data_IF_167695699260
#
_entry.id   IF_167695699260
#
_cell.length_a   1.000
_cell.length_b   1.000
_cell.length_c   1.000
_cell.angle_alpha   90.00
_cell.angle_beta   90.00
_cell.angle_gamma   90.00
#
_symmetry.space_group_name_H-M   'P 1'
#
loop_
_entity.id
_entity.type
_entity.pdbx_description
1 polymer ?
#
# COMPACT_ATOMS: atom_id res chain seq x y z
N UNK A 1 52.81 17.48 41.46
CA UNK A 1 52.75 16.13 41.56
C UNK A 1 51.47 16.00 41.04
N UNK A 2 51.06 15.08 40.08
CA UNK A 2 49.85 14.57 39.33
C UNK A 2 49.52 13.71 40.03
N UNK A 3 47.91 13.54 40.10
CA UNK A 3 47.13 12.60 40.10
C UNK A 3 45.66 12.86 39.71
N UNK A 4 45.20 13.18 38.88
CA UNK A 4 44.57 12.30 37.84
C UNK A 4 42.73 11.93 38.62
N UNK A 5 41.76 12.84 38.58
CA UNK A 5 40.31 11.96 38.86
C UNK A 5 39.65 11.84 37.36
N UNK A 6 39.45 11.15 37.44
CA UNK A 6 38.06 10.59 36.50
C UNK A 6 36.94 11.05 35.60
N UNK A 7 37.27 11.37 34.64
CA UNK A 7 35.83 11.96 33.92
C UNK A 7 35.05 11.10 33.59
N UNK A 8 33.98 10.65 34.06
CA UNK A 8 32.96 9.88 33.94
C UNK A 8 32.01 10.56 32.63
N UNK A 9 32.50 9.79 31.56
CA UNK A 9 31.24 9.78 30.41
C UNK A 9 30.41 9.35 30.63
N UNK A 10 29.17 9.67 30.81
CA UNK A 10 27.66 9.52 30.65
C UNK A 10 27.57 9.32 29.17
N UNK A 11 27.12 8.03 28.52
CA UNK A 11 26.79 7.83 27.34
C UNK A 11 25.43 8.70 27.12
N UNK A 12 25.47 9.73 26.33
CA UNK A 12 24.85 10.23 26.12
C UNK A 12 23.52 9.54 24.82
N UNK A 13 22.22 8.88 25.93
CA UNK A 13 21.42 8.10 25.27
C UNK A 13 20.76 9.11 24.39
N UNK A 14 21.07 8.66 22.66
CA UNK A 14 20.65 9.21 21.97
C UNK A 14 19.06 9.38 22.16
N UNK A 15 18.27 10.39 22.44
CA UNK A 15 17.00 11.35 22.52
C UNK A 15 16.34 10.65 21.25
N UNK A 16 15.32 10.08 20.92
CA UNK A 16 14.85 10.09 19.70
C UNK A 16 14.17 10.90 19.36
N UNK A 17 14.91 11.50 18.51
CA UNK A 17 14.66 12.65 17.63
C UNK A 17 13.61 13.05 17.64
N UNK A 18 12.88 14.61 18.27
CA UNK A 18 11.51 14.88 18.62
C UNK A 18 11.27 15.29 17.36
N UNK A 19 11.61 14.79 15.66
CA UNK A 19 11.48 15.50 14.64
C UNK A 19 9.71 15.73 14.58
N UNK A 20 9.59 17.34 14.56
CA UNK A 20 8.15 17.57 14.20
C UNK A 20 7.79 16.89 13.73
N UNK A 21 6.29 16.42 13.94
CA UNK A 21 5.36 15.94 13.31
C UNK A 21 4.84 17.22 12.13
N UNK A 22 5.39 17.25 11.00
CA UNK A 22 4.25 17.52 9.97
C UNK A 22 3.52 17.42 9.60
N UNK A 23 2.13 17.52 10.66
CA UNK A 23 0.58 17.14 10.02
C UNK A 23 -0.70 17.34 11.14
N UNK A 24 -1.23 17.87 10.67
CA UNK A 24 -2.09 18.66 11.34
C UNK A 24 -2.21 17.57 12.66
N UNK A 25 -2.07 18.49 13.87
CA UNK A 25 -2.81 18.14 15.35
C UNK A 25 -4.15 17.45 15.12
N UNK A 26 -4.62 16.00 15.20
CA UNK A 26 -5.52 15.34 14.66
C UNK A 26 -6.36 15.47 16.28
N UNK A 27 -7.48 16.41 16.38
CA UNK A 27 -8.21 16.98 17.71
C UNK A 27 -8.78 15.73 17.96
N UNK A 28 -9.29 14.69 19.00
CA UNK A 28 -10.17 14.11 19.17
C UNK A 28 -10.85 14.35 20.69
N UNK A 29 -11.77 14.01 20.70
CA UNK A 29 -13.13 14.23 22.10
C UNK A 29 -13.07 13.17 22.61
N UNK A 30 -13.17 13.27 24.02
CA UNK A 30 -13.55 11.84 24.50
C UNK A 30 -14.58 12.12 25.77
N UNK A 31 -15.89 11.70 26.04
CA UNK A 31 -16.64 11.40 27.30
C UNK A 31 -16.50 10.29 27.95
N UNK A 32 -16.39 10.41 28.88
CA UNK A 32 -16.02 9.37 30.08
C UNK A 32 -15.79 10.07 31.44
N UNK A 33 -16.57 9.07 32.26
CA UNK A 33 -16.66 9.34 33.85
C UNK A 33 -15.43 9.40 34.09
N UNK A 34 -14.91 9.27 35.41
CA UNK A 34 -13.67 9.46 35.94
C UNK A 34 -13.12 8.28 36.11
N UNK A 35 -13.82 7.35 36.33
CA UNK A 35 -13.19 5.89 36.57
C UNK A 35 -12.75 5.20 35.50
N UNK A 36 -13.62 5.49 34.09
CA UNK A 36 -13.36 5.07 33.30
C UNK A 36 -12.02 6.36 32.43
N UNK A 37 -11.98 7.24 32.82
CA UNK A 37 -10.62 7.69 32.55
C UNK A 37 -9.45 7.52 33.28
N UNK A 38 -9.58 6.64 33.94
CA UNK A 38 -8.40 6.58 35.26
C UNK A 38 -7.85 5.03 34.49
N UNK A 39 -8.79 4.12 34.21
CA UNK A 39 -8.80 2.54 33.59
C UNK A 39 -7.92 2.91 32.46
N UNK A 40 -8.29 3.95 31.60
CA UNK A 40 -7.88 4.06 30.73
C UNK A 40 -6.40 5.46 30.24
N UNK A 41 -6.03 5.99 31.21
CA UNK A 41 -5.10 6.97 31.50
C UNK A 41 -3.66 6.84 30.71
N UNK A 42 -3.40 5.62 30.62
CA UNK A 42 -1.92 5.39 29.88
C UNK A 42 -2.07 5.71 28.42
N UNK A 43 -2.98 4.61 27.91
CA UNK A 43 -4.12 4.87 26.51
C UNK A 43 -4.29 5.94 26.24
N UNK A 44 -4.88 7.33 27.01
CA UNK A 44 -5.08 8.46 26.24
C UNK A 44 -3.66 9.52 26.59
N UNK A 45 -2.92 9.29 27.25
CA UNK A 45 -1.86 9.72 27.93
C UNK A 45 -0.53 9.51 26.27
N UNK A 46 -0.46 8.31 25.90
CA UNK A 46 0.06 8.09 25.17
C UNK A 46 -0.35 8.57 23.26
N UNK A 47 -1.61 8.88 23.16
CA UNK A 47 -2.59 8.90 22.47
C UNK A 47 -1.89 10.09 21.84
N UNK A 48 -1.15 11.10 22.02
CA UNK A 48 -0.60 12.51 21.55
C UNK A 48 0.70 12.03 21.21
N UNK A 49 1.70 11.35 22.04
CA UNK A 49 2.90 11.14 21.72
C UNK A 49 3.73 10.14 20.84
N UNK A 50 2.47 8.71 20.63
CA UNK A 50 2.47 7.76 19.89
C UNK A 50 1.63 7.97 18.60
N UNK A 51 0.40 8.34 18.87
CA UNK A 51 -0.44 8.57 17.56
C UNK A 51 -0.68 9.79 17.14
N UNK A 52 0.05 11.25 17.70
CA UNK A 52 -0.15 12.82 17.10
C UNK A 52 -1.59 13.04 17.19
N UNK A 53 -2.60 12.63 18.21
CA UNK A 53 -3.73 12.33 18.72
C UNK A 53 -3.73 13.49 19.98
N UNK A 54 -4.24 14.68 19.43
CA UNK A 54 -4.58 15.72 21.04
C UNK A 54 -5.65 15.36 21.11
N UNK A 55 -6.07 14.65 22.71
CA UNK A 55 -7.49 14.29 22.88
C UNK A 55 -7.58 15.71 24.35
N UNK A 56 -9.06 15.38 23.35
CA UNK A 56 -9.97 16.83 24.64
C UNK A 56 -10.78 16.15 25.23
N UNK A 57 -10.86 16.12 26.65
CA UNK A 57 -11.88 15.49 27.53
C UNK A 57 -13.29 16.59 27.59
N UNK A 58 -14.43 16.67 27.18
CA UNK A 58 -15.80 17.32 27.07
C UNK A 58 -16.65 16.19 27.76
N UNK A 59 -17.74 16.86 28.62
CA UNK A 59 -18.78 16.65 29.35
C UNK A 59 -20.33 16.55 28.07
N UNK A 60 -19.98 17.34 27.18
CA UNK A 60 -21.22 17.33 26.13
C UNK A 60 -21.10 17.55 25.14
N UNK A 61 -21.12 16.48 24.25
CA UNK A 61 -21.10 16.52 23.15
C UNK A 61 -21.23 17.73 21.54
N UNK A 62 -22.49 18.29 21.90
CA UNK A 62 -22.05 19.70 21.53
C UNK A 62 -20.83 20.89 21.37
N UNK A 63 -19.97 20.48 22.19
CA UNK A 63 -18.69 21.09 22.45
C UNK A 63 -17.86 21.01 21.22
N UNK A 64 -18.42 19.55 20.61
CA UNK A 64 -17.47 18.68 19.68
C UNK A 64 -18.17 19.41 17.97
N UNK A 65 -17.68 19.72 17.10
CA UNK A 65 -18.04 20.16 15.73
C UNK A 65 -17.30 19.38 14.34
N UNK A 66 -17.68 18.46 13.52
CA UNK A 66 -16.73 17.88 12.79
C UNK A 66 -15.63 17.28 12.88
N UNK A 67 -15.78 16.60 14.13
CA UNK A 67 -14.92 16.04 15.03
C UNK A 67 -15.44 14.70 15.37
N UNK A 68 -14.19 13.42 15.58
CA UNK A 68 -14.19 12.19 16.57
C UNK A 68 -14.28 12.56 17.45
N UNK A 69 -15.21 11.66 17.86
CA UNK A 69 -15.48 11.71 19.64
C UNK A 69 -15.69 10.05 20.10
N UNK A 70 -15.19 10.00 21.26
CA UNK A 70 -15.08 8.56 22.15
C UNK A 70 -15.97 8.99 22.74
N UNK A 71 -16.94 7.96 22.95
CA UNK A 71 -17.69 7.93 24.67
C UNK A 71 -17.42 6.84 25.09
N UNK A 72 -16.71 6.54 25.83
CA UNK A 72 -16.94 5.42 26.85
C UNK A 72 -18.00 5.53 28.02
N UNK A 73 -18.50 4.09 27.94
CA UNK A 73 -20.01 4.52 28.98
C UNK A 73 -20.46 2.26 28.98
N UNK A 74 -21.64 2.61 29.03
CA UNK A 74 -22.40 1.37 28.90
C UNK A 74 -23.10 0.99 30.57
N UNK A 75 -22.52 1.28 31.73
CA UNK A 75 -22.99 0.87 32.79
C UNK A 75 -24.04 1.27 33.76
N UNK A 76 -25.02 0.97 34.43
CA UNK A 76 -25.87 0.61 35.56
C UNK A 76 -25.02 1.17 36.78
N UNK A 77 -24.25 2.03 36.85
CA UNK A 77 -23.12 2.37 38.37
C UNK A 77 -23.68 3.28 39.06
N UNK A 78 -23.58 2.42 40.69
CA UNK A 78 -24.12 3.69 41.70
C UNK A 78 -23.33 5.35 41.53
N UNK A 79 -22.47 5.05 40.94
CA UNK A 79 -21.08 5.94 41.42
C UNK A 79 -21.24 7.57 40.62
N UNK A 80 -22.54 7.10 39.41
CA UNK A 80 -22.92 8.66 38.67
C UNK A 80 -23.30 10.14 39.31
N UNK A 81 -22.79 9.86 40.65
CA UNK A 81 -22.98 11.42 41.96
C UNK A 81 -22.15 12.46 40.97
N UNK A 82 -21.44 12.19 39.88
CA UNK A 82 -20.09 12.97 39.11
C UNK A 82 -20.32 13.00 37.47
N UNK A 83 -21.20 12.11 37.36
CA UNK A 83 -21.19 12.00 35.91
C UNK A 83 -22.86 12.49 35.18
N UNK A 84 -23.38 13.15 35.51
CA UNK A 84 -24.72 13.57 35.23
C UNK A 84 -25.25 13.20 33.93
N UNK A 85 -24.85 12.70 32.72
CA UNK A 85 -25.48 11.63 32.19
C UNK A 85 -25.09 10.86 31.62
N UNK A 86 -25.35 9.35 31.49
CA UNK A 86 -24.94 8.35 30.41
C UNK A 86 -24.50 8.47 28.92
N UNK A 87 -23.90 9.01 28.43
CA UNK A 87 -24.04 9.62 27.25
C UNK A 87 -24.20 8.33 26.10
N UNK A 88 -23.36 7.17 26.56
CA UNK A 88 -23.67 5.90 25.82
C UNK A 88 -24.98 5.37 25.62
N UNK A 89 -25.48 5.07 26.95
CA UNK A 89 -27.21 5.01 26.88
C UNK A 89 -27.90 5.68 26.13
N UNK A 90 -27.77 6.91 26.08
CA UNK A 90 -28.70 7.83 25.45
C UNK A 90 -28.50 7.62 23.60
N UNK A 91 -27.37 6.83 23.22
CA UNK A 91 -27.05 6.36 21.83
C UNK A 91 -27.41 5.43 21.72
N UNK A 92 -27.62 4.14 22.41
CA UNK A 92 -27.80 3.45 22.46
C UNK A 92 -29.14 2.59 22.31
N UNK A 93 -30.06 1.89 21.26
CA UNK A 93 -30.94 1.37 21.83
C UNK A 93 -31.76 0.40 22.57
N UNK A 94 -33.08 0.02 22.56
CA UNK A 94 -33.58 -0.49 23.97
C UNK A 94 -32.88 -1.90 23.86
N UNK A 95 -32.62 -2.29 22.50
CA UNK A 95 -32.39 -3.63 22.55
C UNK A 95 -30.95 -4.30 22.95
N UNK A 96 -29.95 -3.27 22.66
CA UNK A 96 -28.43 -3.14 22.65
C UNK A 96 -28.16 -2.82 24.42
N UNK A 97 -29.12 -1.98 24.58
CA UNK A 97 -28.78 -1.59 26.39
C UNK A 97 -29.48 -2.92 26.97
N UNK A 98 -30.47 -3.69 26.58
CA UNK A 98 -31.24 -4.82 27.31
C UNK A 98 -29.61 -5.96 27.47
N UNK A 99 -29.38 -6.16 26.09
CA UNK A 99 -28.36 -6.81 25.97
C UNK A 99 -27.08 -6.81 27.17
N UNK A 100 -26.54 -5.34 27.25
CA UNK A 100 -25.60 -5.18 27.98
C UNK A 100 -26.24 -5.46 29.46
N UNK A 101 -27.16 -5.08 29.94
CA UNK A 101 -27.62 -4.74 30.81
C UNK A 101 -27.86 -5.82 31.48
N UNK A 102 -28.47 -7.20 31.08
CA UNK A 102 -28.52 -8.72 30.63
C UNK A 102 -27.27 -9.46 31.69
N UNK A 103 -26.23 -9.16 30.51
CA UNK A 103 -24.48 -9.36 30.35
C UNK A 103 -24.75 -10.15 29.18
N UNK A 104 -25.75 -10.81 28.54
CA UNK A 104 -25.68 -11.55 27.29
C UNK A 104 -25.08 -10.73 26.71
N UNK A 105 -24.59 -9.73 26.26
CA UNK A 105 -23.45 -9.26 25.54
C UNK A 105 -22.09 -8.41 26.75
N UNK A 106 -21.21 -8.80 26.47
CA UNK A 106 -19.98 -8.10 27.57
C UNK A 106 -20.18 -6.70 26.74
N UNK A 107 -19.78 -6.56 25.93
CA UNK A 107 -19.29 -5.14 25.48
C UNK A 107 -20.18 -4.91 24.07
N UNK A 108 -20.81 -3.41 23.55
CA UNK A 108 -21.19 -2.98 22.35
C UNK A 108 -19.99 -1.59 22.10
N UNK A 109 -19.70 -1.97 21.01
CA UNK A 109 -18.49 -1.16 20.45
C UNK A 109 -19.43 -0.70 19.23
N UNK A 110 -19.67 0.68 18.73
CA UNK A 110 -20.86 0.79 17.75
C UNK A 110 -20.54 3.09 17.20
N UNK A 111 -20.40 2.52 15.98
CA UNK A 111 -19.99 3.82 15.29
C UNK A 111 -20.76 4.71 14.71
N UNK A 112 -21.68 5.86 14.59
CA UNK A 112 -22.60 6.97 14.73
C UNK A 112 -22.30 7.94 13.75
N UNK A 113 -23.05 8.83 12.95
CA UNK A 113 -22.89 10.19 12.67
C UNK A 113 -23.74 11.04 13.04
N UNK A 114 -23.35 11.87 13.91
CA UNK A 114 -24.34 13.02 14.25
C UNK A 114 -24.02 14.55 14.65
N UNK A 115 -24.86 14.92 13.85
CA UNK A 115 -24.65 17.10 13.80
C UNK A 115 -23.13 17.36 13.42
N UNK A 116 -22.74 16.25 12.58
CA UNK A 116 -20.91 16.34 11.44
C UNK A 116 -20.04 15.57 12.38
N UNK A 117 -20.43 14.85 13.60
CA UNK A 117 -19.15 14.21 14.56
C UNK A 117 -19.31 12.90 14.16
N UNK A 118 -18.40 11.96 13.90
CA UNK A 118 -17.99 11.02 13.77
C UNK A 118 -18.08 10.24 15.46
N UNK A 119 -18.65 9.72 15.90
CA UNK A 119 -18.95 9.48 17.44
C UNK A 119 -19.41 7.46 17.48
N UNK A 120 -17.87 7.12 18.09
CA UNK A 120 -17.77 5.90 18.85
C UNK A 120 -18.00 5.20 19.50
N UNK A 121 -18.86 4.79 20.26
CA UNK A 121 -19.56 4.00 21.56
C UNK A 121 -18.73 3.07 21.86
N UNK A 122 -18.45 3.14 22.64
CA UNK A 122 -17.53 1.77 23.75
C UNK A 122 -18.21 1.44 24.71
N UNK A 123 -19.23 0.71 24.74
CA UNK A 123 -19.98 0.50 25.80
C UNK A 123 -20.07 -1.18 26.88
N UNK A 124 -19.30 -1.03 27.67
CA UNK A 124 -19.28 -2.13 28.38
C UNK A 124 -20.34 -2.22 29.79
N UNK A 125 -21.20 -3.70 29.53
CA UNK A 125 -21.99 -4.06 30.64
C UNK A 125 -21.13 -3.40 32.40
N UNK A 126 -20.21 -3.68 32.31
CA UNK A 126 -19.68 -2.76 33.39
C UNK A 126 -18.14 -2.06 32.90
N UNK A 127 -17.78 -1.16 33.88
CA UNK A 127 -16.34 0.08 33.73
C UNK A 127 -15.48 -1.27 32.85
N UNK A 128 -15.28 -2.14 33.54
CA UNK A 128 -14.00 -2.77 33.42
C UNK A 128 -14.02 -3.53 31.54
N UNK A 129 -15.19 -4.25 31.51
CA UNK A 129 -15.53 -4.67 30.20
C UNK A 129 -15.27 -3.18 28.90
N UNK A 130 -15.86 -1.78 29.56
CA UNK A 130 -15.77 -0.57 28.89
C UNK A 130 -13.87 -0.22 28.44
N UNK A 131 -13.09 -0.55 29.61
CA UNK A 131 -11.51 -0.38 29.33
C UNK A 131 -11.32 -1.49 28.89
N UNK A 132 -11.40 -2.47 28.97
CA UNK A 132 -10.85 -3.82 28.23
C UNK A 132 -11.10 -3.67 26.24
N UNK A 133 -12.31 -3.18 26.16
CA UNK A 133 -12.58 -3.03 24.83
C UNK A 133 -11.93 -1.74 24.22
N UNK A 134 -11.52 -0.51 24.91
CA UNK A 134 -10.62 0.23 24.59
C UNK A 134 -9.84 -0.23 24.27
N UNK A 135 -8.51 -0.84 25.18
CA UNK A 135 -7.44 -1.52 24.69
C UNK A 135 -7.22 -2.27 23.76
N UNK A 136 -8.26 -3.18 23.61
CA UNK A 136 -8.24 -4.05 22.53
C UNK A 136 -8.02 -3.73 20.73
N UNK A 137 -8.00 -4.50 20.08
CA UNK A 137 -8.03 -4.60 19.22
C UNK A 137 -9.38 -5.52 18.37
N UNK A 138 -10.47 -5.40 17.79
CA UNK A 138 -11.37 -5.73 17.10
C UNK A 138 -11.55 -6.22 15.35
N UNK A 139 -10.19 -5.84 14.73
CA UNK A 139 -10.19 -6.67 13.79
C UNK A 139 -8.90 -7.52 13.52
N UNK A 140 -7.67 -7.32 12.50
CA UNK A 140 -6.38 -7.98 11.83
C UNK A 140 -5.40 -6.85 12.23
N UNK A 141 -5.65 -6.20 12.89
CA UNK A 141 -4.28 -4.64 12.89
C UNK A 141 -4.23 -4.55 14.50
N UNK A 142 -3.46 -3.90 14.96
CA UNK A 142 -2.84 -4.06 16.56
C UNK A 142 -3.53 -2.69 16.86
N UNK A 143 -4.05 -1.69 16.25
CA UNK A 143 -4.39 -0.37 16.67
C UNK A 143 -5.43 -0.68 17.97
N UNK A 144 -5.91 0.00 19.03
CA UNK A 144 -6.45 -0.51 19.79
C UNK A 144 -8.29 0.58 19.25
N UNK A 145 -9.08 -0.39 19.85
CA UNK A 145 -10.40 0.49 19.33
C UNK A 145 -10.53 2.01 20.19
N UNK A 146 -9.96 2.48 20.62
CA UNK A 146 -10.23 3.54 21.26
C UNK A 146 -9.26 4.62 20.47
N UNK A 147 -8.53 4.25 20.16
CA UNK A 147 -7.32 5.00 19.25
C UNK A 147 -7.89 4.96 17.44
N UNK A 148 -8.20 3.94 17.38
CA UNK A 148 -9.19 4.12 16.57
C UNK A 148 -10.40 5.33 16.37
N UNK A 149 -11.25 5.13 17.24
CA UNK A 149 -12.51 6.04 17.64
C UNK A 149 -11.62 7.43 17.41
N UNK A 150 -10.29 7.45 17.85
CA UNK A 150 -9.72 9.16 17.74
C UNK A 150 -9.53 9.70 16.80
N UNK A 151 -8.84 8.64 15.65
CA UNK A 151 -8.50 8.65 14.90
C UNK A 151 -9.16 9.02 13.06
N UNK A 152 -10.71 8.41 13.63
CA UNK A 152 -11.61 8.45 12.81
C UNK A 152 -11.77 6.78 11.86
N UNK A 153 -10.78 6.03 12.17
CA UNK A 153 -10.60 4.61 11.54
C UNK A 153 -11.48 3.69 11.92
N UNK A 154 -12.18 2.55 11.31
CA UNK A 154 -12.90 1.42 11.53
C UNK A 154 -12.39 0.34 12.04
N UNK A 155 -12.94 -0.04 13.60
CA UNK A 155 -12.61 -1.15 14.55
C UNK A 155 -12.83 -2.35 14.34
N UNK A 156 -13.45 -2.76 12.98
CA UNK A 156 -13.63 -3.81 12.65
C UNK A 156 -13.49 -4.22 11.27
N UNK A 157 -12.01 -3.61 10.87
CA UNK A 157 -11.45 -3.54 9.50
C UNK A 157 -9.79 -3.06 9.30
N UNK A 158 -9.15 -3.74 9.49
CA UNK A 158 -8.00 -3.55 9.80
C UNK A 158 -6.89 -2.39 9.03
N UNK A 159 -7.72 -2.38 7.76
CA UNK A 159 -7.21 -1.47 6.77
C UNK A 159 -8.38 -0.21 6.34
N UNK A 160 -8.41 0.57 7.27
CA UNK A 160 -9.71 1.40 6.96
C UNK A 160 -10.40 2.11 5.09
N UNK A 161 -9.19 2.14 4.76
CA UNK A 161 -9.27 2.96 3.12
C UNK A 161 -8.89 1.65 1.80
N UNK A 162 -9.09 0.64 2.07
CA UNK A 162 -8.91 -0.59 1.54
C UNK A 162 -7.58 0.36 0.57
N UNK A 163 -6.31 0.21 1.11
CA UNK A 163 -5.36 0.52 -0.10
C UNK A 163 -4.21 -0.76 0.21
N UNK A 164 -4.38 -1.45 1.04
CA UNK A 164 -3.85 -2.93 1.40
C UNK A 164 -2.68 -2.43 2.44
N UNK A 165 -3.08 -1.46 3.24
CA UNK A 165 -1.59 -1.42 4.40
C UNK A 165 -2.76 -1.39 5.60
N UNK A 166 -2.23 -1.71 6.34
CA UNK A 166 -3.07 -1.67 7.71
C UNK A 166 -2.86 0.03 8.93
N UNK A 167 -4.23 -0.20 8.76
CA UNK A 167 -4.12 1.38 9.63
C UNK A 167 -2.81 1.22 11.12
N UNK A 168 -2.41 0.34 11.63
CA UNK A 168 -1.45 1.00 12.43
C UNK A 168 -0.20 0.71 12.20
N UNK A 169 -0.16 0.09 10.78
CA UNK A 169 1.39 0.30 9.96
C UNK A 169 1.48 1.92 9.62
N UNK A 170 0.18 2.11 9.09
CA UNK A 170 0.55 3.92 8.42
C UNK A 170 0.56 4.58 9.35
N UNK A 171 0.17 4.16 11.03
CA UNK A 171 -0.09 5.89 12.03
C UNK A 171 1.32 5.64 12.52
N UNK A 172 1.92 4.03 12.81
CA UNK A 172 3.49 3.98 13.20
C UNK A 172 4.54 4.17 12.79
N UNK A 173 4.21 3.53 11.44
CA UNK A 173 5.53 3.22 10.46
C UNK A 173 5.94 4.48 9.66
N UNK A 174 4.97 4.38 8.95
CA UNK A 174 4.93 5.18 7.39
C UNK A 174 4.02 6.69 7.62
N UNK A 175 3.73 6.83 8.51
CA UNK A 175 3.15 8.27 9.40
C UNK A 175 2.08 8.59 7.88
N UNK A 176 1.45 7.40 7.26
CA UNK A 176 0.73 7.72 6.56
C UNK A 176 -0.93 8.40 7.10
N UNK A 177 -1.82 9.00 6.12
CA UNK A 177 -3.20 8.80 6.39
C UNK A 177 -4.23 7.51 6.44
N UNK A 178 -4.71 7.19 7.39
CA UNK A 178 -5.50 5.50 7.23
C UNK A 178 -6.63 5.90 6.99
N UNK A 179 -7.10 6.86 6.45
CA UNK A 179 -8.56 7.54 5.64
C UNK A 179 -8.55 7.87 4.44
N UNK A 180 -6.99 7.53 3.98
CA UNK A 180 -6.74 8.45 2.55
C UNK A 180 -5.74 7.26 1.98
N UNK A 181 -6.34 6.73 1.01
CA UNK A 181 -5.85 5.31 0.20
C UNK A 181 -4.87 5.83 -0.91
N UNK A 182 -4.24 7.07 -0.92
CA UNK A 182 -3.40 8.26 -1.55
C UNK A 182 -2.98 9.22 -0.55
N UNK A 183 -2.26 9.26 0.24
CA UNK A 183 -2.19 9.91 1.33
C UNK A 183 -1.59 11.50 1.10
N UNK A 184 -1.05 11.53 0.37
CA UNK A 184 0.20 12.89 -0.63
C UNK A 184 -1.15 13.56 -2.09
N UNK A 185 -1.72 12.80 -2.64
CA UNK A 185 -2.75 12.53 -3.85
C UNK A 185 -2.02 12.85 -5.54
N UNK A 186 -1.21 12.19 -5.20
CA UNK A 186 -0.22 11.89 -6.80
C UNK A 186 -1.07 10.59 -7.65
N UNK A 187 -1.70 10.35 -7.21
CA UNK A 187 -2.79 8.65 -7.85
C UNK A 187 -1.71 7.40 -7.45
N UNK A 188 -0.93 7.17 -6.84
CA UNK A 188 -0.49 6.11 -6.37
C UNK A 188 -0.84 5.43 -5.11
N UNK A 189 -1.81 4.52 -4.54
CA UNK A 189 -1.81 4.49 -3.23
C UNK A 189 -0.56 4.66 -2.43
N UNK A 190 -0.77 4.53 -0.80
CA UNK A 190 0.37 4.76 -0.23
C UNK A 190 1.25 2.95 -0.05
N UNK A 191 0.18 1.86 -0.11
CA UNK A 191 1.37 0.52 -0.20
C UNK A 191 1.78 0.46 -1.17
N UNK A 192 1.20 0.46 -2.43
CA UNK A 192 2.03 0.70 -3.99
C UNK A 192 3.43 1.21 -3.82
N UNK A 193 3.45 2.44 -3.22
CA UNK A 193 4.54 3.60 -3.25
C UNK A 193 5.53 2.83 -2.17
N UNK A 194 5.25 1.97 -1.01
CA UNK A 194 5.76 1.52 -0.05
C UNK A 194 6.37 0.08 -0.71
N UNK A 195 5.81 -0.72 -1.15
CA UNK A 195 5.71 -2.36 -1.36
C UNK A 195 6.29 -2.45 -2.85
N UNK A 196 5.93 -1.59 -3.69
CA UNK A 196 6.41 -1.67 -4.70
C UNK A 196 7.53 -0.49 -5.63
N UNK A 197 7.20 0.81 -5.49
CA UNK A 197 8.07 1.77 -6.10
C UNK A 197 9.40 2.89 -5.05
N UNK A 198 8.85 2.05 -3.93
CA UNK A 198 9.85 2.52 -2.83
C UNK A 198 10.00 3.70 -2.69
N UNK A 199 8.89 4.74 -3.20
CA UNK A 199 8.94 6.23 -3.06
C UNK A 199 8.92 6.68 -1.49
N UNK A 200 8.28 7.98 -1.11
CA UNK A 200 7.59 8.54 0.12
C UNK A 200 6.33 8.64 -0.11
N UNK A 201 5.55 7.83 0.64
CA UNK A 201 3.92 8.24 0.14
C UNK A 201 3.15 9.32 0.98
N UNK A 202 4.36 10.54 1.27
CA UNK A 202 3.80 11.48 1.66
C UNK A 202 4.32 12.48 1.13
N UNK A 203 5.20 12.45 0.14
CA UNK A 203 5.83 13.25 -1.41
C UNK A 203 5.36 12.62 -2.75
N UNK A 204 4.57 13.70 -3.10
CA UNK A 204 4.05 13.29 -4.42
C UNK A 204 5.28 13.45 -5.35
N UNK A 205 5.07 12.40 -6.40
CA UNK A 205 6.01 12.16 -7.35
C UNK A 205 5.00 12.60 -8.83
N UNK A 206 5.29 13.09 -10.11
CA UNK A 206 5.05 13.45 -11.01
C UNK A 206 4.39 12.16 -12.18
N UNK A 207 3.62 11.29 -11.72
CA UNK A 207 3.78 10.25 -12.28
C UNK A 207 3.18 10.28 -14.14
N UNK A 208 3.12 11.74 -14.67
CA UNK A 208 2.23 12.16 -15.55
C UNK A 208 3.97 12.67 -16.66
N UNK A 209 5.29 12.89 -15.66
CA UNK A 209 6.45 12.78 -16.36
C UNK A 209 7.06 11.56 -16.82
N UNK A 210 7.54 11.31 -18.09
CA UNK A 210 8.24 10.06 -18.46
C UNK A 210 9.63 10.05 -17.91
N UNK A 211 10.13 10.95 -17.63
CA UNK A 211 11.44 10.85 -16.74
C UNK A 211 11.72 10.36 -15.29
N UNK A 212 10.36 10.79 -14.23
CA UNK A 212 10.11 10.76 -13.28
C UNK A 212 9.86 9.03 -13.00
N UNK A 213 8.97 8.89 -14.12
CA UNK A 213 8.39 7.17 -13.81
C UNK A 213 9.53 6.86 -14.10
N UNK A 214 10.25 6.60 -15.81
CA UNK A 214 11.47 6.09 -15.92
C UNK A 214 12.62 5.75 -14.41
N UNK A 215 12.99 7.04 -14.11
CA UNK A 215 13.50 6.78 -12.76
C UNK A 215 13.04 5.90 -11.77
N UNK A 216 12.10 5.57 -11.87
CA UNK A 216 11.43 5.10 -10.62
C UNK A 216 10.99 3.53 -10.85
N UNK A 217 11.14 3.29 -11.99
CA UNK A 217 10.75 1.95 -12.71
C UNK A 217 12.85 1.29 -13.12
N UNK A 218 13.19 1.38 -11.75
CA UNK A 218 14.60 0.29 -11.75
C UNK A 218 14.61 -1.00 -11.93
N UNK A 219 13.82 -1.58 -11.70
CA UNK A 219 13.67 -3.38 -11.97
C UNK A 219 12.29 -3.74 -12.68
N UNK A 220 12.41 -5.21 -12.93
CA UNK A 220 11.41 -5.99 -13.89
C UNK A 220 10.23 -5.68 -12.84
N UNK A 221 10.44 -6.09 -11.37
CA UNK A 221 8.66 -5.99 -10.43
C UNK A 221 8.20 -4.39 -11.22
N UNK A 222 9.04 -3.26 -10.68
CA UNK A 222 8.41 -2.21 -10.91
C UNK A 222 7.85 -1.84 -12.31
N UNK A 223 8.61 -2.14 -13.55
CA UNK A 223 8.37 -1.95 -14.33
C UNK A 223 6.23 -3.23 -14.69
N UNK A 224 6.75 -4.42 -14.70
CA UNK A 224 5.33 -4.83 -14.71
C UNK A 224 4.35 -4.59 -13.80
N UNK A 225 4.46 -3.86 -12.56
CA UNK A 225 3.47 -3.65 -11.98
C UNK A 225 3.18 -2.19 -12.81
N UNK A 226 3.87 -0.84 -13.03
CA UNK A 226 3.60 0.05 -13.98
C UNK A 226 2.55 -0.15 -15.07
N UNK A 227 3.37 -1.20 -16.12
CA UNK A 227 3.06 -1.43 -17.45
C UNK A 227 1.05 -2.21 -17.08
N UNK A 228 0.74 -3.27 -15.88
CA UNK A 228 -0.20 -3.39 -15.19
C UNK A 228 -1.60 -2.90 -15.34
N UNK A 229 -0.88 -1.40 -14.55
CA UNK A 229 -1.63 -0.75 -13.92
C UNK A 229 -1.89 0.64 -14.96
N UNK A 230 -1.22 1.38 -15.33
CA UNK A 230 -1.25 2.75 -15.60
C UNK A 230 -1.29 1.95 -17.50
N UNK A 231 -1.27 0.61 -18.47
CA UNK A 231 -0.94 0.81 -20.13
C UNK A 231 -2.56 -0.18 -20.20
N UNK A 232 -3.31 -0.04 -21.44
CA UNK A 232 -3.99 -0.51 -21.99
C UNK A 232 -4.03 -1.19 -23.07
N UNK A 233 -3.71 -2.50 -23.11
CA UNK A 233 -3.85 -3.48 -24.22
C UNK A 233 -4.49 -3.03 -26.08
N UNK A 234 -4.04 -2.02 -26.58
CA UNK A 234 -4.61 -2.40 -28.13
C UNK A 234 -3.78 -2.40 -29.21
N UNK A 235 -4.53 -3.17 -30.60
CA UNK A 235 -3.63 -3.17 -31.46
C UNK A 235 -3.55 -1.74 -32.46
N UNK A 236 -2.45 -2.15 -33.06
CA UNK A 236 -2.34 -1.93 -34.28
C UNK A 236 -3.57 -1.13 -35.14
N UNK A 237 -3.48 -0.24 -36.02
CA UNK A 237 -4.38 -0.15 -37.23
C UNK A 237 -4.38 -1.22 -38.28
N UNK A 238 -5.35 -1.98 -38.63
CA UNK A 238 -5.61 -2.96 -40.01
C UNK A 238 -4.86 -3.19 -40.45
N UNK A 239 -3.97 -4.09 -40.86
CA UNK A 239 -2.48 -4.01 -41.46
C UNK A 239 -1.40 -3.09 -41.56
N UNK A 240 -1.20 -2.38 -40.20
CA UNK A 240 0.04 -1.88 -39.94
C UNK A 240 0.50 -2.32 -38.76
N UNK A 241 2.12 -2.21 -38.15
CA UNK A 241 2.75 -2.84 -37.27
C UNK A 241 3.90 -1.52 -36.96
N UNK A 242 3.33 -1.25 -35.70
CA UNK A 242 4.10 0.48 -35.96
C UNK A 242 4.57 0.50 -34.25
N UNK A 243 5.64 0.33 -34.37
CA UNK A 243 6.88 -0.06 -33.29
C UNK A 243 6.54 1.81 -32.36
N UNK A 244 6.44 1.86 -31.41
CA UNK A 244 6.39 3.08 -30.72
C UNK A 244 7.13 3.65 -29.49
N UNK A 245 8.19 4.53 -29.92
CA UNK A 245 9.17 4.75 -28.65
C UNK A 245 8.57 4.78 -27.30
N UNK A 246 9.53 4.14 -26.14
CA UNK A 246 8.87 4.26 -25.00
C UNK A 246 8.30 5.23 -24.72
N UNK A 247 8.62 6.54 -25.21
CA UNK A 247 7.90 7.59 -24.47
C UNK A 247 6.24 7.98 -25.21
N UNK A 248 6.14 7.55 -26.59
CA UNK A 248 4.88 7.82 -27.19
C UNK A 248 3.97 6.56 -26.28
N UNK A 249 4.26 5.06 -26.21
CA UNK A 249 3.68 4.42 -25.36
C UNK A 249 3.59 4.55 -24.00
N UNK A 250 4.14 5.41 -23.53
CA UNK A 250 3.89 6.11 -21.97
C UNK A 250 2.73 7.19 -22.44
N UNK A 251 3.01 8.21 -23.07
CA UNK A 251 2.09 9.75 -23.10
C UNK A 251 0.58 9.02 -23.79
N UNK A 252 0.34 7.85 -24.14
CA UNK A 252 -0.78 6.97 -25.22
C UNK A 252 -1.23 6.17 -24.14
N UNK A 253 -0.73 5.53 -22.93
CA UNK A 253 -0.91 4.85 -22.22
C UNK A 253 -1.07 3.55 -22.45
N UNK A 254 -0.15 3.08 -22.91
CA UNK A 254 -0.41 1.42 -23.43
C UNK A 254 -0.29 1.30 -25.41
N UNK A 255 -0.57 0.31 -25.88
CA UNK A 255 0.02 0.29 -27.04
C UNK A 255 -0.26 -1.92 -27.31
N UNK A 256 0.49 -2.30 -28.03
CA UNK A 256 0.63 -3.71 -28.20
C UNK A 256 1.73 -4.30 -27.59
N UNK A 257 1.95 -5.59 -28.22
CA UNK A 257 3.33 -6.36 -27.10
C UNK A 257 4.34 -5.70 -27.75
N UNK A 258 4.90 -5.07 -28.60
CA UNK A 258 6.43 -5.18 -28.73
C UNK A 258 6.67 -3.41 -28.19
N UNK A 259 5.09 -2.67 -28.37
CA UNK A 259 5.55 -1.35 -27.28
C UNK A 259 5.92 -1.57 -25.74
N UNK A 260 4.96 -2.60 -25.63
CA UNK A 260 5.10 -2.54 -23.48
C UNK A 260 6.70 -3.20 -23.56
N UNK A 261 6.84 -3.84 -24.56
CA UNK A 261 8.51 -4.80 -24.40
C UNK A 261 9.79 -3.48 -24.67
N UNK A 262 9.33 -2.63 -26.06
CA UNK A 262 10.02 -1.37 -25.90
C UNK A 262 10.40 -0.39 -24.87
N UNK A 263 9.20 -0.36 -23.86
CA UNK A 263 9.03 0.46 -23.20
C UNK A 263 9.95 -0.02 -21.89
N UNK A 264 9.18 -1.62 -21.48
CA UNK A 264 10.14 -2.30 -20.52
C UNK A 264 12.02 -1.92 -20.99
N UNK A 265 12.05 -2.38 -21.66
CA UNK A 265 13.65 -2.24 -22.00
C UNK A 265 14.19 -0.99 -22.06
N UNK A 266 13.88 0.08 -21.91
CA UNK A 266 14.42 1.06 -22.24
C UNK A 266 14.29 1.40 -21.21
N UNK A 267 13.73 1.37 -19.92
CA UNK A 267 13.50 1.32 -18.57
C UNK A 267 14.63 0.49 -17.92
N UNK A 268 15.07 -0.44 -18.03
CA UNK A 268 16.04 -1.18 -17.67
C UNK A 268 17.34 -0.86 -18.37
N UNK A 269 17.63 -0.27 -19.86
CA UNK A 269 18.67 0.23 -20.12
C UNK A 269 18.92 1.94 -19.61
N UNK A 270 18.11 2.46 -19.09
CA UNK A 270 17.97 4.08 -18.52
C UNK A 270 18.89 3.48 -17.38
N UNK A 271 18.40 2.27 -16.70
CA UNK A 271 19.33 1.87 -15.15
C UNK A 271 20.97 0.57 -15.32
N UNK A 272 21.22 0.80 -16.34
CA UNK A 272 22.38 0.13 -16.98
C UNK A 272 22.28 -0.97 -17.20
N UNK A 273 21.42 -1.32 -17.81
CA UNK A 273 21.14 -2.88 -17.93
C UNK A 273 22.04 -3.59 -19.16
N UNK A 274 22.68 -4.09 -19.17
CA UNK A 274 23.79 -4.71 -20.48
C UNK A 274 22.99 -4.99 -21.63
N UNK A 275 23.78 -4.13 -22.73
CA UNK A 275 23.09 -4.47 -24.24
C UNK A 275 23.73 -5.44 -25.09
N UNK A 276 24.19 -6.13 -24.49
CA UNK A 276 24.71 -7.82 -24.72
C UNK A 276 23.32 -8.72 -24.01
N UNK A 277 22.50 -8.93 -25.30
CA UNK A 277 21.66 -9.34 -25.54
C UNK A 277 21.56 -11.21 -25.02
N UNK A 278 21.11 -11.53 -23.89
CA UNK A 278 20.77 -12.98 -23.89
C UNK A 278 21.97 -13.37 -23.10
N UNK A 279 23.72 -13.09 -22.88
CA UNK A 279 24.57 -14.01 -22.61
C UNK A 279 24.13 -14.18 -20.84
N UNK A 280 24.04 -15.18 -20.60
CA UNK A 280 23.60 -15.69 -19.37
C UNK A 280 24.88 -15.95 -18.38
N UNK A 281 25.77 -15.20 -18.82
CA UNK A 281 26.97 -15.37 -18.08
C UNK A 281 27.19 -13.79 -17.46
N UNK A 282 26.30 -12.86 -18.10
CA UNK A 282 26.09 -11.50 -17.67
C UNK A 282 25.05 -11.40 -16.96
N UNK A 283 24.85 -11.40 -15.42
CA UNK A 283 23.98 -11.29 -14.72
C UNK A 283 23.21 -9.27 -15.51
N UNK A 284 21.93 -9.06 -14.96
CA UNK A 284 21.64 -8.24 -15.93
C UNK A 284 21.61 -7.52 -17.13
N UNK A 285 21.23 -8.83 -18.28
CA UNK A 285 20.73 -8.46 -19.88
C UNK A 285 19.53 -8.06 -19.79
N UNK A 286 19.78 -7.60 -21.12
CA UNK A 286 17.92 -7.57 -21.39
C UNK A 286 17.49 -7.56 -23.48
N UNK A 287 16.57 -7.91 -23.69
CA UNK A 287 16.55 -7.84 -25.09
C UNK A 287 14.73 -7.88 -25.48
N UNK A 288 14.14 -6.96 -26.05
CA UNK A 288 13.23 -7.52 -27.17
C UNK A 288 12.94 -8.72 -28.09
N UNK A 289 12.73 -10.09 -27.56
CA UNK A 289 12.57 -10.98 -28.29
C UNK A 289 11.11 -10.95 -29.12
N UNK A 290 11.11 -11.06 -30.81
CA UNK A 290 9.81 -11.24 -31.50
C UNK A 290 10.07 -12.57 -31.80
N UNK A 291 8.92 -13.83 -31.89
CA UNK A 291 8.66 -14.67 -32.32
C UNK A 291 7.68 -14.61 -33.04
N UNK A 292 7.85 -15.72 -34.06
CA UNK A 292 7.05 -16.21 -35.33
C UNK A 292 6.88 -17.61 -35.21
N UNK A 293 6.00 -18.30 -35.31
CA UNK A 293 5.31 -19.50 -35.45
C UNK A 293 4.59 -20.13 -36.77
N UNK A 294 5.38 -21.07 -37.08
CA UNK A 294 4.55 -21.95 -38.05
C UNK A 294 2.99 -22.17 -38.62
N UNK A 295 2.71 -21.96 -39.25
CA UNK A 295 1.30 -22.06 -39.42
C UNK A 295 0.10 -21.27 -39.06
N UNK A 296 0.82 -19.80 -38.10
CA UNK A 296 0.03 -18.36 -37.33
C UNK A 296 0.49 -17.87 -37.99
N UNK A 297 -0.59 -16.72 -38.85
CA UNK A 297 -0.14 -15.44 -39.30
C UNK A 297 -0.11 -14.80 -38.42
N UNK A 298 0.33 -14.85 -37.20
CA UNK A 298 0.57 -13.88 -36.05
C UNK A 298 2.33 -13.87 -35.53
N UNK A 299 2.96 -12.64 -35.13
CA UNK A 299 4.14 -12.78 -34.51
C UNK A 299 3.79 -12.11 -32.97
N UNK A 300 5.04 -12.43 -31.95
CA UNK A 300 4.51 -11.88 -30.89
C UNK A 300 5.79 -11.44 -30.15
N UNK A 301 5.89 -10.22 -29.03
CA UNK A 301 7.23 -9.65 -28.89
C UNK A 301 6.73 -9.68 -27.29
N UNK A 302 7.87 -9.42 -26.61
CA UNK A 302 7.97 -9.87 -25.05
C UNK A 302 9.46 -9.10 -24.61
N UNK A 303 10.02 -8.77 -23.54
CA UNK A 303 10.61 -8.36 -22.86
C UNK A 303 11.57 -9.27 -22.30
N UNK A 304 12.72 -10.25 -22.41
CA UNK A 304 13.10 -10.91 -21.85
C UNK A 304 14.57 -10.65 -21.22
N UNK A 305 14.88 -11.14 -19.97
CA UNK A 305 15.76 -10.68 -18.86
C UNK A 305 16.52 -11.45 -18.21
N UNK A 306 17.85 -11.49 -17.77
CA UNK A 306 18.45 -12.27 -17.46
C UNK A 306 18.83 -11.62 -16.23
N UNK A 307 18.12 -13.06 -14.89
CA UNK A 307 18.87 -12.51 -13.68
C UNK A 307 19.70 -14.21 -12.84
N UNK A 308 20.46 -13.99 -11.95
CA UNK A 308 21.03 -15.27 -12.04
C UNK A 308 21.34 -16.20 -12.65
N UNK A 309 21.56 -16.30 -14.13
CA UNK A 309 21.18 -16.52 -14.80
C UNK A 309 20.73 -17.88 -15.49
N UNK A 310 19.33 -17.04 -14.82
CA UNK A 310 17.76 -17.55 -15.44
C UNK A 310 17.47 -16.59 -16.46
N UNK A 311 16.54 -17.32 -17.39
CA UNK A 311 15.86 -16.28 -18.54
C UNK A 311 14.67 -15.78 -17.39
N UNK A 312 14.22 -14.86 -17.97
CA UNK A 312 12.62 -14.12 -17.17
C UNK A 312 11.80 -13.57 -18.05
N UNK A 313 10.59 -12.72 -17.91
CA UNK A 313 10.09 -12.18 -19.18
C UNK A 313 9.27 -11.47 -18.31
N UNK A 314 8.71 -10.06 -19.30
CA UNK A 314 7.74 -9.29 -18.83
C UNK A 314 6.84 -9.18 -20.43
N UNK A 315 5.53 -9.38 -19.99
CA UNK A 315 4.43 -9.59 -21.31
C UNK A 315 3.44 -8.44 -21.41
N UNK A 316 3.04 -8.00 -22.18
CA UNK A 316 2.02 -7.08 -22.34
C UNK A 316 0.65 -7.14 -21.82
N UNK A 317 0.35 -8.01 -20.77
CA UNK A 317 -1.34 -9.07 -20.36
C UNK A 317 -1.27 -9.08 -18.86
N UNK A 318 -2.24 -9.77 -18.49
CA UNK A 318 -2.33 -9.98 -17.26
C UNK A 318 -1.39 -10.83 -16.50
N UNK A 319 -0.63 -11.47 -16.74
CA UNK A 319 0.97 -11.73 -16.03
C UNK A 319 2.13 -10.85 -16.70
N UNK A 320 1.90 -9.96 -16.06
CA UNK A 320 3.54 -8.89 -16.17
C UNK A 320 4.80 -9.38 -15.94
N UNK A 321 5.10 -10.55 -16.04
CA UNK A 321 6.06 -11.09 -15.52
C UNK A 321 5.73 -12.66 -15.25
N UNK A 322 7.08 -13.26 -15.80
CA UNK A 322 7.01 -14.87 -15.64
C UNK A 322 8.45 -15.15 -15.68
N UNK A 323 8.94 -16.49 -15.25
CA UNK A 323 9.97 -17.12 -14.73
C UNK A 323 10.09 -17.79 -13.43
N UNK A 324 11.20 -18.50 -13.17
CA UNK A 324 12.52 -18.09 -14.07
C UNK A 324 12.41 -19.40 -15.45
N UNK A 325 12.93 -19.34 -16.90
CA UNK A 325 13.59 -20.11 -17.57
C UNK A 325 15.32 -20.58 -17.18
N UNK A 326 14.98 -22.10 -18.00
CA UNK A 326 16.43 -22.50 -18.02
C UNK A 326 16.97 -22.56 -19.25
N UNK A 327 16.23 -21.91 -20.31
CA UNK A 327 16.75 -21.54 -21.66
C UNK A 327 15.74 -20.93 -22.59
N UNK A 328 16.09 -20.41 -23.78
CA UNK A 328 15.57 -19.48 -24.57
C UNK A 328 14.52 -20.89 -25.12
N UNK A 329 14.58 -21.75 -25.66
CA UNK A 329 13.43 -23.06 -25.93
C UNK A 329 12.46 -22.83 -24.81
N UNK A 330 12.50 -23.20 -24.03
CA UNK A 330 11.37 -23.55 -22.58
C UNK A 330 10.50 -22.09 -22.73
N UNK A 331 11.46 -21.20 -22.60
CA UNK A 331 10.72 -19.73 -22.93
C UNK A 331 10.07 -19.58 -23.56
N UNK A 332 10.52 -19.79 -25.04
CA UNK A 332 9.78 -19.58 -26.17
C UNK A 332 8.32 -20.26 -26.35
N UNK A 333 8.61 -21.86 -26.02
CA UNK A 333 7.36 -22.86 -25.65
C UNK A 333 6.12 -22.29 -24.84
N UNK A 334 6.82 -21.96 -23.69
CA UNK A 334 5.84 -21.29 -22.68
C UNK A 334 4.90 -20.69 -23.27
N UNK A 335 5.71 -18.99 -24.04
CA UNK A 335 4.91 -17.92 -24.63
C UNK A 335 3.91 -18.58 -25.70
N UNK A 336 4.18 -19.34 -26.44
CA UNK A 336 3.69 -20.08 -27.42
C UNK A 336 2.11 -21.07 -26.85
N UNK A 337 2.61 -21.75 -25.43
CA UNK A 337 1.55 -22.07 -24.85
C UNK A 337 0.52 -21.15 -24.38
N UNK A 338 0.50 -20.26 -23.81
CA UNK A 338 -0.29 -19.15 -23.65
C UNK A 338 -1.20 -18.37 -24.25
N UNK A 339 -0.59 -18.37 -25.52
CA UNK A 339 -1.25 -17.23 -26.74
C UNK A 339 -2.13 -18.69 -27.64
N UNK A 340 -1.83 -19.42 -27.89
CA UNK A 340 -2.48 -20.61 -28.77
C UNK A 340 -2.99 -21.78 -27.70
N UNK A 341 -2.59 -21.95 -26.67
CA UNK A 341 -3.30 -23.29 -25.91
C UNK A 341 -1.79 -24.85 -26.32
N UNK A 342 -1.26 -24.68 -27.21
CA UNK A 342 -0.46 -25.40 -27.53
C UNK A 342 1.31 -24.48 -27.48
N UNK A 343 2.22 -26.03 -27.93
CA UNK A 343 3.58 -24.96 -28.02
C UNK A 343 3.80 -25.30 -29.98
N UNK A 344 3.08 -24.54 -30.74
CA UNK A 344 3.56 -24.74 -32.08
C UNK A 344 5.31 -24.40 -32.48
N UNK A 345 5.56 -25.57 -33.33
CA UNK A 345 7.33 -25.14 -33.67
C UNK A 345 7.23 -23.66 -34.49
N UNK A 346 8.20 -22.79 -33.63
CA UNK A 346 8.16 -21.40 -33.86
C UNK A 346 9.47 -21.99 -35.17
N UNK A 347 9.09 -20.67 -36.28
CA UNK A 347 10.26 -20.75 -37.48
C UNK A 347 11.36 -19.56 -37.23
N UNK A 348 11.23 -18.53 -37.19
CA UNK A 348 12.58 -17.65 -36.50
C UNK A 348 11.90 -16.95 -34.96
N UNK A 349 13.32 -16.58 -34.55
CA UNK A 349 13.13 -15.53 -33.12
C UNK A 349 13.94 -14.40 -33.36
N UNK A 350 13.94 -13.06 -33.05
CA UNK A 350 14.70 -12.38 -33.44
C UNK A 350 15.03 -11.07 -32.19
N UNK A 351 15.84 -10.39 -31.67
CA UNK A 351 16.50 -9.55 -31.25
C UNK A 351 16.55 -8.11 -31.30
N UNK A 352 15.66 -7.21 -30.66
CA UNK A 352 15.00 -6.07 -30.72
C UNK A 352 16.02 -5.32 -29.74
N UNK A 353 16.36 -4.12 -29.93
CA UNK A 353 17.15 -3.10 -28.95
C UNK A 353 15.90 -1.80 -28.72
N UNK A 354 16.39 -1.11 -28.09
CA UNK A 354 15.68 -0.34 -27.30
C UNK A 354 15.25 0.86 -28.55
N UNK A 355 16.06 1.01 -29.53
CA UNK A 355 15.69 1.77 -30.65
C UNK A 355 14.70 0.85 -31.46
N UNK A 356 13.98 0.05 -31.26
CA UNK A 356 13.27 -0.92 -32.35
C UNK A 356 13.87 -1.63 -33.36
N UNK A 357 15.36 -1.77 -32.96
CA UNK A 357 16.01 -2.50 -34.50
C UNK A 357 16.10 -3.52 -34.11
N UNK A 358 16.38 -4.21 -34.90
CA UNK A 358 16.53 -5.89 -35.19
C UNK A 358 17.91 -5.92 -35.18
N UNK A 359 18.72 -6.44 -33.99
CA UNK A 359 20.05 -6.95 -34.25
C UNK A 359 20.65 -7.97 -34.37
N UNK A 360 19.45 -9.17 -34.16
CA UNK A 360 20.28 -10.89 -34.57
C UNK A 360 18.85 -11.69 -34.33
N UNK A 361 19.09 -12.75 -35.91
CA UNK A 361 17.93 -13.31 -35.87
C UNK A 361 18.32 -14.77 -35.88
N UNK A 362 17.53 -15.79 -36.17
CA UNK A 362 17.29 -17.26 -35.32
C UNK A 362 16.62 -17.79 -36.61
N UNK A 363 16.91 -18.62 -37.35
CA UNK A 363 16.10 -19.23 -37.44
C UNK A 363 16.16 -20.42 -37.29
N UNK A 364 14.89 -20.77 -37.30
CA UNK A 364 15.23 -22.76 -36.89
C UNK A 364 15.37 -23.33 -38.33
N UNK A 365 16.38 -23.79 -38.08
CA UNK A 365 16.63 -25.12 -39.49
C UNK A 365 16.29 -26.38 -39.59
N UNK A 366 15.37 -26.80 -40.24
CA UNK A 366 14.62 -28.34 -40.67
C UNK A 366 15.52 -29.15 -39.90
#
# INVERSE_FOLDING_TARGET
MRKSLIIFLVPLVLAPNLLFLSGSNRVAYVISNQIDWEQNFQLFMEAKTKYGISLRRITNISLARNANVLILGGHLAPTDKWMPKNYADDLLNEKEKKELETGKVETIIKTLEKDGNKIMIIAGYNRYNTSLAAKSSNDWDSLPNAIEAMLGTNPRKGDTDDDMLPDDKEVLEYLTDPLSFDTDSDGESDSVEILVYETDPRRAENWQDFNTVVRILDSPKKISRYVRDHFTYYPDPEGTDIWQKASETFYRKGGDCEDYAIFALYCLRFHGWAYDAFDVIKNHSAAVLGIVWSGIDAGHAVMVYVEDGKFYLIHSGIITSEGPFLDLESLIDKVAQRLFFYSPPWEMYFFINEHGQITEIVERED
#
